data_IF_115105139223
#
_entry.id   IF_115105139223
#
_cell.length_a   1.000
_cell.length_b   1.000
_cell.length_c   1.000
_cell.angle_alpha   90.00
_cell.angle_beta   90.00
_cell.angle_gamma   90.00
#
_symmetry.space_group_name_H-M   'P 1'
#
loop_
_entity.id
_entity.type
_entity.pdbx_description
1 polymer ?
#
# COMPACT_ATOMS: atom_id res chain seq x y z
N UNK A 1 41.24 20.49 1.49
CA UNK A 1 40.64 18.84 2.27
C UNK A 1 39.66 18.31 0.76
N UNK A 2 40.34 17.15 0.75
CA UNK A 2 39.40 16.74 0.16
C UNK A 2 38.09 16.52 0.65
N UNK A 3 36.57 16.31 0.42
CA UNK A 3 35.61 16.30 1.14
C UNK A 3 35.12 14.93 0.48
N UNK A 4 35.42 14.06 0.00
CA UNK A 4 35.47 12.84 -0.84
C UNK A 4 35.75 12.10 -0.16
N UNK A 5 36.60 11.82 0.75
CA UNK A 5 37.08 10.85 1.15
C UNK A 5 38.21 10.25 0.41
N UNK A 6 38.77 10.84 -0.80
CA UNK A 6 39.83 10.25 -1.54
C UNK A 6 39.04 9.91 -2.73
N UNK A 7 37.87 9.37 -3.10
CA UNK A 7 37.34 9.01 -4.16
C UNK A 7 37.45 9.30 -4.96
N UNK A 8 37.03 10.97 -5.82
CA UNK A 8 37.56 12.06 -6.86
C UNK A 8 39.03 12.15 -6.77
N UNK A 9 39.42 11.62 -6.13
CA UNK A 9 41.05 11.48 -6.82
C UNK A 9 40.98 10.29 -7.13
N UNK A 10 40.90 9.18 -6.46
CA UNK A 10 41.05 8.05 -6.85
C UNK A 10 40.32 8.16 -8.50
N UNK A 11 39.30 8.38 -8.71
CA UNK A 11 38.84 8.38 -10.14
C UNK A 11 39.08 9.55 -10.97
N UNK A 12 40.03 10.16 -10.20
CA UNK A 12 40.38 11.38 -11.39
C UNK A 12 41.72 10.97 -11.95
N UNK A 13 42.52 9.85 -11.03
CA UNK A 13 44.07 9.53 -11.31
C UNK A 13 44.06 8.12 -12.09
N UNK A 14 43.47 7.26 -11.74
CA UNK A 14 43.08 6.11 -12.10
C UNK A 14 42.16 5.10 -12.75
N UNK A 15 40.70 6.36 -13.57
CA UNK A 15 40.32 6.33 -14.49
C UNK A 15 39.77 7.28 -15.28
N UNK A 16 39.69 8.59 -15.47
CA UNK A 16 39.28 9.53 -15.92
C UNK A 16 40.56 10.05 -16.72
N UNK A 17 41.85 10.47 -15.93
CA UNK A 17 43.07 10.58 -16.34
C UNK A 17 43.43 9.60 -17.50
N UNK A 18 43.56 8.39 -17.67
CA UNK A 18 43.79 7.51 -18.72
C UNK A 18 42.27 7.58 -19.82
N UNK A 19 41.39 8.50 -19.62
CA UNK A 19 40.18 7.75 -21.00
C UNK A 19 40.41 9.48 -21.48
N UNK A 20 40.07 10.59 -20.65
CA UNK A 20 40.14 11.76 -20.87
C UNK A 20 41.26 12.66 -21.03
N UNK A 21 42.43 12.51 -20.43
CA UNK A 21 43.99 13.26 -20.16
C UNK A 21 43.81 13.95 -18.93
N UNK A 22 45.10 14.78 -18.55
CA UNK A 22 45.27 16.09 -17.73
C UNK A 22 44.49 17.15 -17.81
N UNK A 23 43.08 17.39 -17.66
CA UNK A 23 42.00 18.20 -17.87
C UNK A 23 40.72 18.53 -17.01
N UNK A 24 40.09 19.81 -17.23
CA UNK A 24 39.37 19.93 -16.17
C UNK A 24 38.06 18.69 -16.41
N UNK A 25 37.41 18.09 -17.46
CA UNK A 25 36.69 17.32 -17.77
C UNK A 25 36.87 16.16 -17.21
N UNK A 26 38.26 15.35 -16.71
CA UNK A 26 38.24 14.54 -16.02
C UNK A 26 38.07 14.59 -14.22
N UNK A 27 38.64 15.77 -14.23
CA UNK A 27 38.57 16.51 -12.44
C UNK A 27 36.67 16.61 -12.05
N UNK A 28 35.96 16.88 -13.23
CA UNK A 28 34.60 17.43 -13.47
C UNK A 28 33.79 16.51 -12.84
N UNK A 29 34.33 14.68 -14.11
CA UNK A 29 33.64 13.54 -13.36
C UNK A 29 33.89 13.18 -12.75
N UNK A 30 35.26 13.13 -12.31
CA UNK A 30 35.73 12.11 -10.84
C UNK A 30 34.65 13.32 -9.36
N UNK A 31 34.93 14.50 -9.65
CA UNK A 31 34.08 14.88 -8.85
C UNK A 31 32.02 14.86 -8.60
N UNK A 32 31.76 14.82 -9.87
CA UNK A 32 30.24 14.98 -10.33
C UNK A 32 30.22 13.07 -9.67
N UNK A 33 30.88 11.53 -9.87
CA UNK A 33 30.48 10.92 -9.40
C UNK A 33 31.32 10.36 -8.16
N UNK A 34 32.24 11.34 -7.46
CA UNK A 34 31.89 10.95 -5.92
C UNK A 34 30.75 11.86 -5.38
N UNK A 35 30.42 12.78 -5.51
CA UNK A 35 29.04 13.66 -4.76
C UNK A 35 28.12 12.46 -5.15
N UNK A 36 27.70 11.79 -6.29
CA UNK A 36 26.61 11.02 -6.46
C UNK A 36 26.71 9.25 -6.06
N UNK A 37 28.09 8.74 -5.60
CA UNK A 37 28.03 8.06 -4.73
C UNK A 37 27.97 8.21 -3.38
N UNK A 38 28.35 9.25 -2.81
CA UNK A 38 28.48 9.99 -1.63
C UNK A 38 26.83 10.20 -0.99
N UNK A 39 26.09 10.57 -1.98
CA UNK A 39 24.84 11.25 -1.98
C UNK A 39 23.99 9.91 -2.06
N UNK A 40 24.27 8.98 -2.44
CA UNK A 40 23.77 7.37 -2.91
C UNK A 40 23.84 6.61 -1.44
N UNK A 41 24.94 6.62 -1.09
CA UNK A 41 25.31 6.14 0.45
C UNK A 41 24.77 6.61 1.45
N UNK A 42 24.10 7.87 1.51
CA UNK A 42 23.85 8.66 2.67
C UNK A 42 22.33 8.18 2.36
N UNK A 43 21.77 8.08 1.15
CA UNK A 43 19.92 7.86 1.53
C UNK A 43 19.96 6.52 1.81
N UNK A 44 21.19 5.31 1.18
CA UNK A 44 20.76 4.03 1.46
C UNK A 44 20.86 3.99 2.89
N UNK A 45 21.65 5.13 3.95
CA UNK A 45 22.59 4.79 5.36
C UNK A 45 21.09 5.55 5.68
N UNK A 46 20.27 6.19 5.56
CA UNK A 46 18.81 6.98 6.29
C UNK A 46 17.79 5.78 6.30
N UNK A 47 18.39 5.48 4.77
CA UNK A 47 16.67 4.08 4.22
C UNK A 47 16.86 2.98 5.28
N UNK A 48 18.24 2.89 5.54
CA UNK A 48 18.24 1.03 6.64
C UNK A 48 18.35 1.28 7.72
N UNK A 49 18.53 2.78 8.27
CA UNK A 49 18.48 3.60 9.41
C UNK A 49 16.86 3.89 10.08
N UNK A 50 16.16 4.29 9.35
CA UNK A 50 14.54 4.28 9.45
C UNK A 50 14.26 2.79 9.01
N UNK A 51 14.45 1.78 8.26
CA UNK A 51 13.83 0.27 8.15
C UNK A 51 14.51 -0.30 9.28
N UNK A 52 15.66 0.02 9.91
CA UNK A 52 15.75 -0.59 11.35
C UNK A 52 15.12 -0.30 12.72
N UNK A 53 14.57 1.12 12.38
CA UNK A 53 13.41 1.62 13.64
C UNK A 53 12.18 0.89 13.39
N UNK A 54 11.75 0.75 12.11
CA UNK A 54 10.34 0.39 11.97
C UNK A 54 10.58 -0.97 11.95
N UNK A 55 11.84 -1.61 12.14
CA UNK A 55 11.49 -3.32 12.36
C UNK A 55 11.24 -3.55 13.66
N UNK A 56 11.41 -2.27 14.82
CA UNK A 56 10.78 -2.91 16.16
C UNK A 56 9.80 -3.05 16.55
N UNK A 57 8.82 -4.38 16.87
CA UNK A 57 7.91 -5.03 16.76
C UNK A 57 6.94 -4.62 18.48
N UNK A 58 7.95 -4.96 19.79
CA UNK A 58 7.79 -4.61 20.89
C UNK A 58 6.43 -3.87 21.42
N UNK A 59 6.23 -2.80 20.73
CA UNK A 59 4.58 -2.01 20.53
C UNK A 59 3.80 -2.72 20.07
N UNK A 60 3.59 -3.70 19.56
CA UNK A 60 2.71 -4.28 19.24
C UNK A 60 1.88 -5.31 20.39
N UNK A 61 2.84 -6.10 21.26
CA UNK A 61 2.27 -7.14 22.64
C UNK A 61 2.45 -5.98 23.53
N UNK A 62 2.63 -4.96 23.79
CA UNK A 62 3.13 -4.25 24.80
C UNK A 62 1.20 -3.61 24.95
N UNK A 63 0.12 -4.26 25.60
CA UNK A 63 -1.10 -3.94 26.35
C UNK A 63 -0.91 -2.97 27.43
N UNK A 64 -1.67 -1.48 27.36
CA UNK A 64 -1.41 -0.77 27.89
C UNK A 64 -2.53 -1.17 29.36
N UNK A 65 -3.15 -2.05 29.32
CA UNK A 65 -3.73 -2.72 30.34
C UNK A 65 -3.13 -3.51 31.26
N UNK A 66 -2.11 -4.56 31.09
CA UNK A 66 -2.00 -5.49 31.95
C UNK A 66 -0.09 -4.97 31.93
N UNK A 67 0.49 -4.36 31.52
CA UNK A 67 1.83 -4.34 31.80
C UNK A 67 2.44 -2.97 32.30
N UNK A 68 1.56 -2.00 31.33
CA UNK A 68 2.37 -0.82 31.01
C UNK A 68 3.40 -0.87 29.81
N UNK A 69 3.81 0.00 29.10
CA UNK A 69 4.88 0.01 27.72
C UNK A 69 6.19 0.13 28.69
N UNK A 70 6.70 -0.35 27.87
CA UNK A 70 8.71 -0.51 28.00
C UNK A 70 9.24 1.33 28.36
N UNK A 71 9.99 0.95 28.57
CA UNK A 71 10.76 2.63 28.33
C UNK A 71 11.39 2.54 26.71
N UNK A 72 11.16 1.46 26.03
CA UNK A 72 12.16 1.23 25.04
C UNK A 72 10.93 1.82 23.97
N UNK A 73 9.75 1.28 24.21
CA UNK A 73 8.73 1.64 22.87
C UNK A 73 8.84 3.40 23.32
N UNK A 74 8.53 4.06 24.75
CA UNK A 74 8.11 5.44 24.79
C UNK A 74 9.24 6.12 23.87
N UNK A 75 10.84 5.31 24.21
CA UNK A 75 11.50 6.40 23.56
C UNK A 75 11.15 6.51 21.65
N UNK A 76 10.87 5.04 21.36
CA UNK A 76 10.72 4.91 19.97
C UNK A 76 9.10 5.67 19.54
N UNK A 77 8.34 5.85 20.60
CA UNK A 77 7.15 6.85 19.48
C UNK A 77 7.83 8.31 20.01
N UNK A 78 8.31 8.38 20.58
CA UNK A 78 9.06 10.06 21.01
C UNK A 78 9.70 9.78 19.38
N UNK A 79 10.73 9.30 18.98
CA UNK A 79 11.36 9.29 17.60
C UNK A 79 10.68 9.60 16.70
N UNK A 80 9.36 8.35 16.32
CA UNK A 80 8.46 8.48 15.42
C UNK A 80 7.55 9.93 15.45
N UNK A 81 7.06 10.76 16.36
CA UNK A 81 6.64 11.90 16.73
C UNK A 81 7.39 12.98 16.04
N UNK A 82 8.47 13.05 16.55
CA UNK A 82 9.61 13.59 15.98
C UNK A 82 9.91 13.54 14.98
N UNK A 83 10.13 12.57 14.01
CA UNK A 83 9.83 11.93 12.42
C UNK A 83 8.47 12.84 11.81
N UNK A 84 7.21 12.84 12.57
CA UNK A 84 6.37 12.88 12.10
C UNK A 84 6.31 14.55 11.97
N UNK A 85 6.94 15.52 12.37
CA UNK A 85 6.76 16.71 12.23
C UNK A 85 7.77 17.74 11.23
N UNK A 86 8.31 16.34 10.78
CA UNK A 86 8.88 17.09 9.07
C UNK A 86 8.04 17.17 8.26
N UNK A 87 6.85 16.75 8.58
CA UNK A 87 6.09 16.73 7.09
C UNK A 87 6.00 15.76 6.22
N UNK A 88 6.38 14.54 6.18
CA UNK A 88 6.57 13.41 5.19
C UNK A 88 5.46 13.83 4.01
N UNK A 89 5.62 13.35 3.01
CA UNK A 89 4.91 12.49 2.04
C UNK A 89 4.46 11.45 2.27
N UNK A 90 3.31 11.16 1.86
CA UNK A 90 2.14 9.71 1.80
C UNK A 90 3.42 8.63 1.43
N UNK A 91 4.22 8.54 0.32
CA UNK A 91 4.85 7.15 0.11
C UNK A 91 6.26 7.53 0.60
N UNK A 92 7.17 8.33 1.26
CA UNK A 92 8.09 8.73 2.03
C UNK A 92 8.53 7.39 2.62
N UNK A 93 7.89 6.78 3.44
CA UNK A 93 8.11 5.22 3.97
C UNK A 93 8.34 4.06 3.47
N UNK A 94 7.99 3.88 2.51
CA UNK A 94 7.61 2.79 1.58
C UNK A 94 9.03 1.84 0.95
N UNK A 95 10.06 2.89 0.86
CA UNK A 95 11.29 2.02 0.65
C UNK A 95 11.86 1.62 2.15
N UNK A 96 11.24 1.96 3.13
CA UNK A 96 12.00 1.85 4.11
C UNK A 96 11.32 0.75 5.13
N UNK A 97 10.15 0.41 4.96
CA UNK A 97 9.19 -0.74 5.51
C UNK A 97 9.78 -1.87 5.83
N UNK A 98 9.63 -2.83 6.70
CA UNK A 98 10.40 -4.13 6.74
C UNK A 98 9.44 -4.54 6.30
N UNK A 99 10.04 -5.78 5.91
CA UNK A 99 9.22 -6.54 5.10
C UNK A 99 8.31 -7.99 5.69
N UNK A 100 7.26 -8.53 5.43
CA UNK A 100 6.85 -8.96 6.02
C UNK A 100 7.36 -10.25 6.38
N UNK A 101 7.38 -10.84 7.96
CA UNK A 101 8.30 -11.79 8.64
C UNK A 101 7.54 -13.27 8.25
N UNK A 102 8.43 -14.00 7.62
CA UNK A 102 7.97 -15.37 7.52
C UNK A 102 8.02 -16.35 8.83
N UNK A 103 7.07 -16.62 9.69
CA UNK A 103 7.21 -17.51 10.24
C UNK A 103 7.77 -18.89 10.41
N UNK A 104 8.06 -19.88 11.15
CA UNK A 104 9.05 -21.03 11.25
C UNK A 104 7.85 -21.48 10.82
N UNK A 105 8.21 -22.90 10.08
CA UNK A 105 7.65 -24.39 9.93
C UNK A 105 7.18 -24.54 11.16
N UNK A 106 7.75 -25.34 12.30
CA UNK A 106 7.94 -25.50 13.48
C UNK A 106 6.65 -24.49 13.91
N UNK A 107 6.56 -23.35 14.49
CA UNK A 107 5.70 -22.54 15.28
C UNK A 107 4.45 -22.21 14.08
N UNK A 108 4.18 -22.24 12.41
CA UNK A 108 3.25 -22.31 11.98
C UNK A 108 2.49 -23.34 12.12
N UNK A 109 2.99 -24.72 12.55
CA UNK A 109 2.41 -26.11 12.51
C UNK A 109 1.39 -26.43 13.96
N UNK A 110 2.52 -25.55 15.86
CA UNK A 110 2.12 -25.96 16.22
C UNK A 110 0.82 -24.84 16.69
N UNK A 111 0.69 -23.32 16.20
CA UNK A 111 -0.17 -22.56 16.32
C UNK A 111 -1.42 -23.41 15.27
N UNK A 112 -1.13 -23.99 14.03
CA UNK A 112 -2.15 -24.79 13.17
C UNK A 112 -2.89 -25.75 14.47
N UNK A 113 -2.25 -26.64 14.66
CA UNK A 113 -2.61 -27.43 15.74
C UNK A 113 -3.60 -26.99 17.09
N UNK A 114 -2.96 -26.07 17.41
CA UNK A 114 -3.48 -25.27 18.27
C UNK A 114 -5.38 -24.69 17.88
N UNK A 115 -5.09 -23.89 17.09
CA UNK A 115 -6.44 -23.88 16.29
C UNK A 115 -7.45 -24.72 16.26
N UNK A 116 -6.87 -26.05 15.92
CA UNK A 116 -8.04 -27.16 15.54
C UNK A 116 -8.66 -27.71 16.57
N UNK A 117 -7.28 -27.94 17.97
CA UNK A 117 -7.94 -28.66 19.18
C UNK A 117 -9.28 -28.26 19.39
N UNK A 118 -9.75 -27.05 19.78
CA UNK A 118 -11.64 -26.63 19.85
C UNK A 118 -12.58 -27.31 19.10
N UNK A 119 -12.45 -27.63 17.79
CA UNK A 119 -12.76 -28.24 17.00
C UNK A 119 -12.65 -29.50 16.40
N UNK A 120 -12.00 -30.63 16.78
CA UNK A 120 -11.96 -31.51 16.78
C UNK A 120 -12.31 -32.30 17.72
N UNK A 121 -12.28 -33.39 17.34
CA UNK A 121 -12.43 -34.95 18.10
C UNK A 121 -10.89 -35.13 18.76
N UNK A 122 -10.63 -36.14 19.48
CA UNK A 122 -9.04 -36.81 19.98
C UNK A 122 -9.03 -37.09 18.87
N UNK A 123 -9.69 -38.14 18.26
CA UNK A 123 -9.68 -39.28 17.38
C UNK A 123 -8.37 -38.32 16.04
N UNK A 124 -9.60 -37.44 16.08
CA UNK A 124 -9.55 -36.30 14.15
C UNK A 124 -8.28 -35.68 14.52
N UNK A 125 -7.62 -34.99 15.78
CA UNK A 125 -6.78 -34.02 16.50
C UNK A 125 -5.42 -35.33 16.09
N UNK A 126 -5.66 -36.33 16.83
CA UNK A 126 -4.34 -37.21 16.88
C UNK A 126 -3.91 -37.27 15.14
N UNK A 127 -4.79 -37.46 14.19
CA UNK A 127 -4.82 -37.91 12.96
C UNK A 127 -3.66 -36.72 12.26
N UNK A 128 -4.55 -35.80 12.61
CA UNK A 128 -3.96 -33.88 11.85
C UNK A 128 -2.91 -33.70 12.92
N UNK A 129 -2.21 -34.23 13.71
CA UNK A 129 -0.86 -34.03 14.40
C UNK A 129 0.14 -35.02 13.74
N UNK A 130 -0.21 -35.91 13.32
CA UNK A 130 0.50 -37.51 12.93
C UNK A 130 0.46 -37.02 11.51
N UNK A 131 -0.39 -36.21 10.54
CA UNK A 131 -0.25 -35.95 9.48
C UNK A 131 0.54 -34.47 9.14
N UNK A 132 0.45 -33.98 10.25
CA UNK A 132 1.52 -32.31 10.41
C UNK A 132 2.91 -32.80 10.84
N UNK A 133 3.49 -33.69 11.35
CA UNK A 133 4.34 -34.40 11.64
C UNK A 133 5.23 -35.03 10.68
N UNK A 134 4.71 -35.50 9.92
CA UNK A 134 4.85 -36.39 8.62
C UNK A 134 5.45 -34.91 7.38
N UNK A 135 4.18 -34.36 7.27
CA UNK A 135 4.73 -32.84 6.80
C UNK A 135 5.88 -31.99 7.02
N UNK A 136 5.75 -31.59 8.31
CA UNK A 136 6.86 -31.25 9.05
C UNK A 136 8.11 -31.92 8.83
N UNK A 137 8.85 -32.80 8.67
CA UNK A 137 10.10 -34.08 8.14
C UNK A 137 9.76 -34.12 6.98
N UNK A 138 9.25 -33.79 6.25
CA UNK A 138 8.93 -34.00 4.86
C UNK A 138 8.66 -32.92 3.55
N UNK A 139 7.43 -32.93 2.84
CA UNK A 139 7.26 -31.49 1.76
C UNK A 139 7.61 -30.25 2.72
N UNK A 140 7.04 -30.23 3.70
CA UNK A 140 7.09 -29.05 4.48
C UNK A 140 8.04 -28.45 4.27
N UNK A 141 9.52 -29.01 5.04
CA UNK A 141 10.90 -28.21 5.11
C UNK A 141 11.02 -28.34 3.75
N UNK A 142 10.71 -28.73 2.47
CA UNK A 142 11.23 -28.38 1.14
C UNK A 142 10.49 -26.90 1.34
N UNK A 143 8.98 -27.16 0.98
CA UNK A 143 8.28 -25.68 0.53
C UNK A 143 8.88 -24.65 1.33
N UNK A 144 9.40 -24.80 2.15
CA UNK A 144 9.82 -23.65 3.56
C UNK A 144 11.05 -23.27 3.01
N UNK A 145 11.74 -24.10 2.27
CA UNK A 145 13.02 -23.24 1.99
C UNK A 145 12.47 -22.04 0.89
N UNK A 146 11.78 -23.07 -0.24
CA UNK A 146 11.45 -22.15 -1.09
C UNK A 146 10.71 -20.94 -1.14
N UNK A 147 10.12 -20.89 0.52
CA UNK A 147 9.01 -19.85 0.86
C UNK A 147 10.05 -18.72 1.70
N UNK A 148 11.07 -18.68 1.90
CA UNK A 148 12.26 -18.41 2.45
C UNK A 148 13.17 -17.35 1.03
N UNK A 149 13.31 -18.58 -0.42
CA UNK A 149 13.49 -17.64 -0.79
C UNK A 149 12.99 -16.91 -1.26
N UNK A 150 11.84 -16.59 -1.68
CA UNK A 150 10.71 -16.15 -1.91
C UNK A 150 10.50 -14.86 -1.07
N UNK A 151 11.13 -14.71 0.43
CA UNK A 151 10.35 -13.86 1.08
C UNK A 151 11.92 -12.64 0.88
N UNK A 152 13.28 -13.09 0.29
CA UNK A 152 14.26 -12.49 0.21
C UNK A 152 14.10 -12.03 -1.00
N UNK A 153 13.43 -12.70 -1.81
CA UNK A 153 13.18 -11.84 -3.03
C UNK A 153 11.95 -10.89 -3.45
N UNK A 154 11.08 -11.20 -2.54
CA UNK A 154 10.17 -10.15 -2.67
C UNK A 154 9.59 -8.81 -1.91
N UNK A 155 9.20 -8.13 -1.83
CA UNK A 155 8.96 -6.86 -0.78
C UNK A 155 7.81 -7.21 0.24
N UNK A 156 6.60 -8.15 -0.47
CA UNK A 156 5.90 -9.11 0.44
C UNK A 156 5.94 -10.24 -0.27
N UNK A 157 5.83 -11.09 0.54
CA UNK A 157 5.90 -12.56 -0.29
C UNK A 157 4.46 -13.57 -0.46
N UNK A 158 3.75 -13.15 0.11
CA UNK A 158 2.34 -13.19 0.03
C UNK A 158 1.32 -12.38 -0.83
N UNK A 159 1.76 -10.86 -1.33
CA UNK A 159 0.92 -10.14 -1.72
C UNK A 159 0.17 -10.67 -3.52
N UNK A 160 1.21 -10.99 -4.38
CA UNK A 160 0.96 -11.72 -5.55
C UNK A 160 0.04 -13.10 -5.35
N UNK A 161 0.35 -13.81 -4.42
CA UNK A 161 -0.70 -15.07 -4.21
C UNK A 161 -2.43 -14.52 -4.14
N UNK A 162 -2.18 -14.00 -2.70
CA UNK A 162 -2.69 -13.29 -2.08
C UNK A 162 -4.28 -12.50 -2.98
N UNK A 163 -3.60 -11.88 -3.86
CA UNK A 163 -4.34 -11.20 -5.01
C UNK A 163 -4.91 -11.80 -6.12
N UNK A 164 -3.78 -13.05 -6.34
CA UNK A 164 -3.88 -13.87 -7.48
C UNK A 164 -5.12 -14.68 -7.23
N UNK A 165 -4.86 -15.55 -6.26
CA UNK A 165 -5.62 -17.29 -5.97
C UNK A 165 -7.11 -16.88 -5.14
N UNK A 166 -6.88 -15.50 -4.05
CA UNK A 166 -8.10 -15.70 -3.27
C UNK A 166 -9.13 -14.40 -3.29
N UNK A 167 -8.25 -13.71 -4.67
CA UNK A 167 -9.38 -12.85 -5.14
C UNK A 167 -9.93 -13.09 -6.42
N UNK A 168 -8.69 -12.62 -7.33
CA UNK A 168 -8.81 -12.28 -8.72
C UNK A 168 -9.60 -13.58 -9.39
N UNK A 169 -8.59 -15.61 -9.13
CA UNK A 169 -9.37 -16.53 -9.70
C UNK A 169 -10.66 -16.84 -9.01
N UNK A 170 -10.83 -16.14 -7.92
CA UNK A 170 -12.31 -16.85 -7.76
C UNK A 170 -13.79 -16.42 -8.40
N UNK A 171 -14.29 -17.16 -8.25
CA UNK A 171 -15.37 -17.28 -9.83
C UNK A 171 -16.69 -17.21 -8.73
N UNK A 172 -17.36 -17.02 -7.78
CA UNK A 172 -18.06 -16.65 -7.33
C UNK A 172 -18.64 -15.42 -7.15
N UNK A 173 -20.06 -15.17 -7.43
CA UNK A 173 -20.40 -13.28 -7.62
C UNK A 173 -19.63 -12.59 -6.33
N UNK A 174 -18.82 -11.27 -6.65
CA UNK A 174 -18.30 -10.83 -5.88
C UNK A 174 -19.59 -9.57 -4.93
N UNK A 175 -20.15 -9.54 -5.62
CA UNK A 175 -21.29 -8.45 -4.76
C UNK A 175 -21.83 -9.22 -3.22
N UNK A 176 -21.78 -10.18 -3.26
CA UNK A 176 -21.98 -10.62 -2.05
C UNK A 176 -21.26 -11.74 -0.98
N UNK A 177 -20.17 -11.97 -2.15
CA UNK A 177 -18.79 -12.69 -1.40
C UNK A 177 -17.87 -12.37 -0.93
N UNK A 178 -17.30 -10.65 -1.80
CA UNK A 178 -16.52 -10.17 -1.22
C UNK A 178 -16.28 -8.85 -1.12
N UNK A 179 -17.07 -8.17 -1.86
CA UNK A 179 -17.52 -6.76 -1.81
C UNK A 179 -17.76 -6.55 -0.31
N UNK A 180 -17.38 -5.60 0.24
CA UNK A 180 -17.82 -4.93 1.59
C UNK A 180 -18.51 -2.87 0.98
N UNK A 181 -19.14 -2.80 2.12
CA UNK A 181 -19.53 -1.37 2.01
C UNK A 181 -19.45 -0.95 3.74
N UNK A 182 -19.47 0.40 3.61
CA UNK A 182 -19.57 1.11 4.77
C UNK A 182 -20.44 2.39 4.73
N UNK A 183 -21.75 2.44 5.51
CA UNK A 183 -22.55 3.43 6.23
C UNK A 183 -21.74 4.48 7.14
N UNK A 184 -22.14 6.15 6.93
CA UNK A 184 -21.57 6.75 7.47
C UNK A 184 -22.23 6.89 8.56
N UNK A 185 -21.87 6.84 9.73
CA UNK A 185 -22.43 7.12 11.32
C UNK A 185 -22.51 8.29 11.66
N UNK A 186 -22.46 9.31 10.95
CA UNK A 186 -22.82 10.82 11.86
C UNK A 186 -24.30 10.79 11.84
N UNK A 187 -24.83 10.07 11.20
CA UNK A 187 -26.80 10.40 11.78
C UNK A 187 -26.88 11.92 11.15
N UNK A 188 -26.24 12.21 10.37
CA UNK A 188 -26.37 13.60 10.44
C UNK A 188 -26.88 13.85 8.79
N UNK A 189 -28.07 14.51 8.82
CA UNK A 189 -28.98 14.49 7.26
C UNK A 189 -28.86 15.93 6.67
N UNK A 190 -27.90 16.73 6.62
CA UNK A 190 -27.98 18.54 6.48
C UNK A 190 -28.73 19.07 4.93
N UNK A 191 -29.10 17.66 3.91
CA UNK A 191 -30.09 17.79 2.76
C UNK A 191 -31.21 17.07 2.58
N UNK A 192 -32.35 16.80 2.45
CA UNK A 192 -32.40 16.04 1.55
C UNK A 192 -32.88 15.38 -0.29
N UNK A 193 -32.24 16.57 -0.44
CA UNK A 193 -31.80 16.47 -2.14
C UNK A 193 -30.33 15.31 -2.06
N UNK A 194 -30.61 14.55 -3.25
CA UNK A 194 -30.19 13.63 -3.65
C UNK A 194 -28.93 13.94 -4.29
N UNK A 195 -29.30 14.64 -5.01
CA UNK A 195 -28.33 15.25 -6.21
C UNK A 195 -27.18 16.00 -5.48
N UNK A 196 -27.57 17.05 -4.36
CA UNK A 196 -26.72 17.47 -3.71
C UNK A 196 -26.14 16.84 -2.76
N UNK A 197 -26.58 15.56 -1.83
CA UNK A 197 -25.78 14.74 -1.60
C UNK A 197 -24.32 14.10 -2.51
N UNK A 198 -24.90 13.34 -3.29
CA UNK A 198 -24.08 12.88 -4.54
C UNK A 198 -23.16 13.93 -5.17
N UNK A 199 -23.70 15.14 -5.04
CA UNK A 199 -22.44 16.45 -5.10
C UNK A 199 -21.31 16.83 -4.08
N UNK A 200 -21.56 16.24 -2.97
CA UNK A 200 -21.01 16.57 -2.19
C UNK A 200 -19.74 15.58 -1.86
N UNK A 201 -20.26 14.51 -2.13
CA UNK A 201 -19.42 13.11 -1.82
C UNK A 201 -18.30 12.93 -2.93
N UNK A 202 -19.01 13.39 -4.12
CA UNK A 202 -18.44 12.94 -5.45
C UNK A 202 -17.49 14.48 -5.89
N UNK A 203 -17.36 16.01 -5.07
CA UNK A 203 -16.37 16.47 -4.76
C UNK A 203 -15.60 16.07 -3.64
N UNK A 204 -16.05 15.70 -2.63
CA UNK A 204 -15.04 15.21 -1.36
C UNK A 204 -13.89 14.24 -2.13
N UNK A 205 -14.54 13.55 -3.01
CA UNK A 205 -13.69 12.07 -3.28
C UNK A 205 -12.58 12.80 -4.44
N UNK A 206 -12.78 13.67 -5.18
CA UNK A 206 -12.46 14.05 -6.16
C UNK A 206 -10.63 14.94 -5.50
N UNK A 207 -11.74 15.90 -4.01
CA UNK A 207 -10.12 16.48 -3.41
C UNK A 207 -9.55 15.25 -2.58
N UNK A 208 -10.07 14.25 -1.57
CA UNK A 208 -9.14 13.43 -1.65
C UNK A 208 -7.97 12.89 -2.26
N UNK A 209 -8.65 11.88 -3.60
CA UNK A 209 -7.85 12.20 -4.74
C UNK A 209 -6.67 12.83 -5.18
N UNK A 210 -7.03 14.15 -5.26
CA UNK A 210 -5.91 15.11 -5.44
C UNK A 210 -4.81 15.26 -4.23
N UNK A 211 -5.24 14.63 -3.28
CA UNK A 211 -4.70 14.42 -1.83
C UNK A 211 -3.31 13.70 -2.26
N UNK A 212 -3.84 12.28 -2.53
CA UNK A 212 -3.17 11.17 -2.65
C UNK A 212 -2.20 11.26 -3.69
N UNK A 213 -2.57 12.02 -4.95
CA UNK A 213 -1.85 11.63 -5.65
C UNK A 213 -0.84 13.01 -5.96
N UNK A 214 -0.82 13.95 -5.59
CA UNK A 214 0.14 14.76 -4.64
C UNK A 214 0.78 14.20 -3.17
N UNK A 215 0.50 13.29 -2.65
CA UNK A 215 1.29 12.74 -1.35
C UNK A 215 1.07 13.64 -0.41
N UNK A 216 0.15 14.65 -0.21
CA UNK A 216 0.05 15.63 0.27
C UNK A 216 -1.07 14.96 2.21
N UNK A 217 -1.94 13.57 1.64
CA UNK A 217 -1.95 13.11 3.27
C UNK A 217 -0.97 12.85 3.81
N UNK A 218 -0.80 13.27 4.63
CA UNK A 218 0.50 12.60 6.24
C UNK A 218 0.56 10.88 6.14
N UNK A 219 1.43 10.19 6.23
CA UNK A 219 1.66 8.70 6.38
C UNK A 219 1.03 8.48 7.76
N UNK A 220 1.06 9.20 8.57
CA UNK A 220 0.87 9.26 9.87
C UNK A 220 -0.85 9.74 10.25
N UNK A 221 -1.52 9.66 9.24
CA UNK A 221 -2.83 10.01 9.27
C UNK A 221 -3.64 8.30 9.48
N UNK A 222 -2.96 7.09 9.20
CA UNK A 222 -3.70 6.01 9.15
C UNK A 222 -4.04 5.93 11.14
N UNK A 223 -2.53 6.13 11.54
CA UNK A 223 -2.36 5.70 13.47
C UNK A 223 -1.94 6.90 13.81
N UNK A 224 -2.35 8.02 13.82
CA UNK A 224 -2.51 9.25 14.55
C UNK A 224 -1.92 9.31 16.12
N UNK A 225 -2.70 8.26 16.77
CA UNK A 225 -1.89 7.97 18.12
C UNK A 225 -0.31 7.37 18.39
N UNK A 226 -0.22 6.46 17.35
CA UNK A 226 1.30 5.49 17.52
C UNK A 226 2.04 6.48 16.69
N UNK A 227 1.41 7.17 15.55
CA UNK A 227 2.37 7.80 14.39
C UNK A 227 3.10 6.68 13.70
N UNK A 228 2.86 5.46 13.80
CA UNK A 228 3.53 4.28 13.03
C UNK A 228 2.97 4.13 11.42
N UNK A 229 4.21 4.19 10.71
CA UNK A 229 3.62 4.52 9.46
C UNK A 229 3.47 3.28 8.48
N UNK A 230 2.21 3.10 8.01
CA UNK A 230 1.73 1.80 7.85
C UNK A 230 2.08 1.59 5.75
N UNK A 231 1.64 0.53 4.96
CA UNK A 231 1.87 0.47 3.43
C UNK A 231 0.79 1.34 2.89
N UNK A 232 1.15 2.40 2.01
CA UNK A 232 0.28 3.29 1.66
C UNK A 232 -0.11 2.41 -0.08
N UNK A 233 0.25 1.63 -0.58
CA UNK A 233 0.34 1.34 -1.69
C UNK A 233 -1.58 1.41 -2.24
N UNK A 234 -2.39 0.70 -1.29
CA UNK A 234 -3.32 0.85 -1.54
C UNK A 234 -4.42 2.02 -2.07
N UNK A 235 -3.72 3.00 -1.29
CA UNK A 235 -4.13 4.45 -2.08
C UNK A 235 -4.16 4.69 -3.56
N UNK A 236 -2.86 4.44 -3.75
CA UNK A 236 -3.28 4.36 -5.24
C UNK A 236 -4.21 3.78 -6.22
N UNK A 237 -4.83 2.06 -5.75
CA UNK A 237 -5.52 1.45 -6.07
C UNK A 237 -7.39 1.96 -6.04
N UNK A 238 -6.95 3.17 -5.26
CA UNK A 238 -9.01 3.76 -5.05
C UNK A 238 -9.37 4.42 -5.92
N UNK A 239 -8.49 5.27 -6.61
CA UNK A 239 -9.37 5.82 -8.08
C UNK A 239 -9.06 5.34 -9.49
N UNK A 240 -9.47 5.70 -10.30
CA UNK A 240 -9.02 5.08 -11.99
C UNK A 240 -8.89 3.75 -11.70
N UNK A 241 -9.42 2.74 -10.79
CA UNK A 241 -9.30 1.42 -10.79
C UNK A 241 -10.55 0.79 -10.69
N UNK A 242 -10.16 -0.58 -11.72
CA UNK A 242 -11.53 -1.39 -12.01
C UNK A 242 -10.87 -2.74 -11.93
N UNK A 243 -11.51 -3.94 -11.35
CA UNK A 243 -11.20 -5.15 -11.40
C UNK A 243 -12.05 -5.68 -13.05
N UNK A 244 -11.22 -6.17 -14.19
CA UNK A 244 -11.93 -6.46 -15.75
C UNK A 244 -12.09 -8.25 -15.30
N UNK A 245 -12.97 -8.73 -15.89
CA UNK A 245 -13.27 -10.22 -15.60
C UNK A 245 -12.67 -10.67 -16.45
N UNK A 246 -12.29 -12.29 -16.10
CA UNK A 246 -11.32 -12.69 -17.33
C UNK A 246 -11.95 -14.37 -16.96
N UNK A 247 -11.61 -14.95 -18.09
CA UNK A 247 -12.36 -16.53 -18.16
C UNK A 247 -11.69 -17.51 -17.25
N UNK A 248 -10.59 -17.61 -16.94
CA UNK A 248 -9.99 -18.11 -15.67
C UNK A 248 -9.13 -16.98 -14.25
N UNK A 249 -8.91 -16.09 -14.59
CA UNK A 249 -8.39 -14.79 -14.22
C UNK A 249 -8.71 -13.25 -14.23
N UNK A 250 -9.27 -12.96 -12.92
CA UNK A 250 -9.90 -11.43 -13.49
C UNK A 250 -8.25 -10.74 -13.56
N UNK A 251 -8.27 -9.33 -14.07
CA UNK A 251 -7.13 -8.65 -14.01
C UNK A 251 -7.92 -7.04 -13.27
N UNK A 252 -6.51 -6.88 -12.37
CA UNK A 252 -6.92 -5.32 -11.78
C UNK A 252 -6.26 -4.27 -13.02
N UNK A 253 -7.25 -3.17 -13.23
CA UNK A 253 -6.43 -2.63 -14.10
C UNK A 253 -6.69 -1.12 -13.65
N UNK A 254 -5.66 -0.10 -13.67
CA UNK A 254 -5.27 1.40 -13.03
C UNK A 254 -5.33 1.93 -14.44
N UNK A 255 -5.61 2.78 -14.35
CA UNK A 255 -5.62 4.27 -15.53
C UNK A 255 -5.40 5.49 -14.98
N UNK A 256 -3.96 5.85 -15.40
CA UNK A 256 -3.34 7.09 -15.40
C UNK A 256 -4.43 8.54 -15.35
N UNK A 257 -4.61 8.90 -16.83
CA UNK A 257 -5.05 9.70 -16.82
C UNK A 257 -6.77 9.93 -17.12
N UNK A 258 -7.83 9.19 -16.13
CA UNK A 258 -9.08 9.56 -16.16
C UNK A 258 -9.32 10.75 -15.66
N UNK A 259 -10.26 11.44 -15.96
CA UNK A 259 -10.59 12.85 -15.10
C UNK A 259 -12.51 13.27 -15.30
N UNK A 260 -12.81 11.81 -15.56
CA UNK A 260 -14.21 11.38 -15.28
C UNK A 260 -14.82 10.99 -14.25
N UNK A 261 -16.37 10.86 -14.30
CA UNK A 261 -16.74 9.50 -13.23
C UNK A 261 -17.76 8.50 -14.08
N UNK A 262 -17.73 7.68 -13.81
CA UNK A 262 -18.99 6.97 -14.33
C UNK A 262 -20.27 7.06 -13.01
N UNK A 263 -21.39 7.53 -13.92
CA UNK A 263 -22.98 7.65 -13.01
C UNK A 263 -23.75 6.80 -13.24
N UNK A 264 -24.20 6.07 -12.54
CA UNK A 264 -25.39 5.04 -13.03
C UNK A 264 -26.51 5.61 -12.12
N UNK A 265 -27.59 5.72 -13.29
CA UNK A 265 -28.64 5.86 -12.90
C UNK A 265 -30.28 5.73 -14.17
N UNK A 266 -30.94 5.15 -13.51
CA UNK A 266 -32.19 4.12 -13.79
C UNK A 266 -31.97 3.18 -14.75
N UNK A 267 -30.73 2.24 -14.79
CA UNK A 267 -30.11 1.17 -15.82
C UNK A 267 -29.28 2.07 -16.98
N UNK A 268 -29.04 3.51 -16.94
CA UNK A 268 -27.73 3.90 -17.98
C UNK A 268 -27.06 3.87 -17.22
N UNK A 269 -25.25 4.86 -17.97
CA UNK A 269 -24.30 4.55 -17.50
C UNK A 269 -24.26 6.28 -18.28
N UNK A 270 -23.31 7.05 -17.31
CA UNK A 270 -23.85 8.76 -17.97
C UNK A 270 -21.72 8.38 -17.42
N UNK A 271 -21.38 9.00 -18.26
CA UNK A 271 -19.82 10.20 -18.31
C UNK A 271 -19.63 11.16 -18.13
N UNK A 272 -19.16 11.70 -16.93
CA UNK A 272 -19.64 12.60 -16.04
C UNK A 272 -18.39 13.97 -16.20
N UNK A 273 -17.55 14.49 -16.85
CA UNK A 273 -16.47 15.36 -16.47
C UNK A 273 -16.51 15.79 -14.81
N UNK A 274 -15.36 15.66 -14.22
CA UNK A 274 -15.08 16.44 -13.09
C UNK A 274 -14.19 18.17 -13.12
N UNK A 275 -13.79 17.95 -14.14
CA UNK A 275 -12.79 19.58 -14.34
C UNK A 275 -13.13 20.17 -15.21
N UNK A 276 -13.25 21.18 -15.44
CA UNK A 276 -13.77 22.01 -16.54
C UNK A 276 -12.62 22.57 -17.38
N UNK A 277 -11.54 22.16 -17.56
CA UNK A 277 -10.21 22.48 -18.46
C UNK A 277 -9.27 23.24 -17.35
N UNK A 278 -9.61 24.16 -15.73
CA UNK A 278 -8.86 24.67 -15.04
C UNK A 278 -8.76 24.59 -13.66
N UNK A 279 -10.04 24.02 -13.23
CA UNK A 279 -10.34 23.29 -11.79
C UNK A 279 -11.51 22.25 -11.80
N UNK A 280 -11.30 21.82 -10.78
CA UNK A 280 -12.61 20.71 -10.21
C UNK A 280 -14.06 21.25 -10.45
N UNK A 281 -14.99 20.68 -10.85
CA UNK A 281 -16.36 21.24 -10.83
C UNK A 281 -16.53 21.40 -9.15
N UNK A 282 -16.99 22.29 -8.98
CA UNK A 282 -17.75 23.00 -7.35
C UNK A 282 -18.99 21.97 -7.47
N UNK A 283 -19.27 21.57 -5.81
CA UNK A 283 -20.43 21.30 -5.61
C UNK A 283 -21.59 21.38 -6.46
N UNK A 284 -21.63 22.66 -6.16
CA UNK A 284 -23.04 23.20 -7.35
C UNK A 284 -22.99 22.78 -9.00
N UNK A 285 -22.41 22.92 -9.38
CA UNK A 285 -21.96 22.25 -10.78
C UNK A 285 -22.41 20.72 -11.16
N UNK A 286 -21.49 20.08 -10.11
CA UNK A 286 -22.00 18.58 -9.75
C UNK A 286 -23.65 18.17 -10.03
N UNK A 287 -24.21 19.22 -8.83
CA UNK A 287 -25.45 19.45 -8.26
C UNK A 287 -26.65 18.89 -9.50
N UNK A 288 -26.36 20.19 -10.31
CA UNK A 288 -26.77 20.43 -11.60
C UNK A 288 -26.82 19.34 -12.93
N UNK A 289 -25.76 18.59 -12.74
CA UNK A 289 -25.37 18.08 -13.70
C UNK A 289 -26.10 16.32 -13.29
N UNK A 290 -25.99 15.95 -11.93
CA UNK A 290 -27.19 15.09 -11.36
C UNK A 290 -28.78 15.33 -11.33
N UNK A 291 -28.43 16.49 -11.04
CA UNK A 291 -30.37 17.06 -10.96
C UNK A 291 -30.56 16.40 -12.62
N UNK A 292 -30.07 16.65 -13.47
CA UNK A 292 -30.00 16.72 -15.12
C UNK A 292 -30.10 15.39 -15.86
N UNK A 293 -29.22 14.37 -14.74
CA UNK A 293 -29.27 12.93 -14.89
C UNK A 293 -30.38 12.05 -14.50
N UNK A 294 -30.68 12.72 -13.44
CA UNK A 294 -32.27 12.19 -12.28
C UNK A 294 -33.43 12.43 -13.32
N UNK A 295 -33.72 14.13 -13.63
CA UNK A 295 -34.76 14.52 -14.08
C UNK A 295 -35.18 13.83 -15.42
N UNK A 296 -34.04 12.98 -16.55
CA UNK A 296 -34.24 13.03 -17.48
C UNK A 296 -34.80 11.70 -17.58
N UNK A 297 -35.17 11.82 -19.16
CA UNK A 297 -36.52 10.82 -19.23
C UNK A 297 -35.32 9.24 -20.12
N UNK A 298 -34.79 8.06 -19.35
CA UNK A 298 -34.01 7.85 -19.00
C UNK A 298 -34.83 6.23 -19.81
N UNK A 299 -34.28 5.84 -21.05
CA UNK A 299 -34.77 4.23 -21.03
C UNK A 299 -33.55 3.54 -21.62
N UNK A 300 -33.00 2.61 -20.88
CA UNK A 300 -32.15 1.68 -20.87
C UNK A 300 -31.37 1.15 -22.24
N UNK A 301 -30.41 0.68 -22.48
CA UNK A 301 -29.71 -0.05 -23.65
C UNK A 301 -30.48 -1.15 -23.56
N UNK A 302 -30.29 -1.95 -23.80
CA UNK A 302 -30.68 -3.47 -24.15
C UNK A 302 -29.18 -4.45 -23.46
N UNK A 303 -29.78 -4.98 -22.92
CA UNK A 303 -28.80 -5.94 -22.15
C UNK A 303 -28.60 -7.27 -23.18
N UNK A 304 -27.35 -6.83 -23.45
CA UNK A 304 -26.74 -7.72 -24.77
C UNK A 304 -26.73 -9.45 -23.74
N UNK A 305 -27.51 -10.53 -24.00
CA UNK A 305 -27.54 -11.87 -23.12
C UNK A 305 -26.52 -12.52 -24.17
#
# INVERSE_FOLDING_TARGET
MDNTLGIASFLRNYIFFYIFGPGFISKYLAVCISGTILWLFLIQLLRLSIKALLSYKGWMYESPHQKGISTTTKIWFQILHLISKSGPMLHSFQGALPRLPLPSLDDTLQRHLLSLKPITTEKEYKEIAELSEKFRKGLGRRLQRYLVIKSWLSTNYVTDWWEEYIYLRQRSPIMINSNYYGFDTLNLHPTTSQSARAANITWAACRFRRLVDRQEISPFAIAPKTKVPFCTMQYQRLFNSCRVPGEESDSFRHWHDINHIAVYCKGCWFKLPIHNGKRLLEPAELQEAFQQIINGDLSPAPVLV
#
